data_IF_044406747066
#
_entry.id   IF_044406747066
#
_cell.length_a   1.000
_cell.length_b   1.000
_cell.length_c   1.000
_cell.angle_alpha   90.00
_cell.angle_beta   90.00
_cell.angle_gamma   90.00
#
_symmetry.space_group_name_H-M   'P 1'
#
loop_
_entity.id
_entity.type
_entity.pdbx_description
1 polymer ?
#
# COMPACT_ATOMS: atom_id res chain seq x y z
N UNK A 1 9.61 -1.62 -0.78
CA UNK A 1 10.28 -0.84 -0.64
C UNK A 1 9.78 0.03 0.86
N UNK A 2 10.95 -0.03 1.82
CA UNK A 2 10.87 0.90 2.95
C UNK A 2 11.30 2.34 3.19
N UNK A 3 10.36 3.37 2.79
CA UNK A 3 10.46 4.43 2.64
C UNK A 3 11.58 5.42 3.29
N UNK A 4 11.64 5.04 4.59
CA UNK A 4 12.56 5.71 5.70
C UNK A 4 13.67 4.98 5.67
N UNK A 5 13.84 3.84 5.46
CA UNK A 5 15.36 3.29 5.08
C UNK A 5 16.04 3.99 3.92
N UNK A 6 14.64 3.76 2.68
CA UNK A 6 15.86 4.28 1.41
C UNK A 6 15.89 5.64 1.77
N UNK A 7 15.02 6.19 2.20
CA UNK A 7 15.62 7.92 2.36
C UNK A 7 16.82 7.71 3.53
N UNK A 8 16.93 6.95 4.66
CA UNK A 8 18.04 7.42 5.38
C UNK A 8 19.50 6.58 4.29
N UNK A 9 19.30 5.81 3.79
CA UNK A 9 20.12 5.13 3.02
C UNK A 9 20.64 6.47 1.75
N UNK A 10 19.89 7.13 0.94
CA UNK A 10 19.69 8.19 0.51
C UNK A 10 20.80 9.36 1.37
N UNK A 11 20.47 9.19 2.43
CA UNK A 11 21.26 10.67 3.44
C UNK A 11 22.67 10.38 3.51
N UNK A 12 23.02 9.13 3.86
CA UNK A 12 24.07 8.51 3.93
C UNK A 12 25.13 8.15 3.21
N UNK A 13 24.69 8.07 2.25
CA UNK A 13 25.31 7.53 0.81
C UNK A 13 26.12 8.95 0.20
N UNK A 14 25.01 9.90 0.63
CA UNK A 14 25.01 11.06 -0.11
C UNK A 14 24.48 11.63 -1.65
N UNK A 15 23.11 10.31 -2.08
CA UNK A 15 22.60 10.20 -3.14
C UNK A 15 22.27 11.51 -3.80
N UNK A 16 22.10 12.74 -2.82
CA UNK A 16 20.83 13.79 -3.26
C UNK A 16 21.26 14.72 -4.15
N UNK A 17 22.29 14.85 -4.58
CA UNK A 17 22.87 15.71 -5.75
C UNK A 17 22.48 14.52 -7.16
N UNK A 18 23.00 13.91 -7.25
CA UNK A 18 22.87 12.70 -7.85
C UNK A 18 21.83 12.32 -8.47
N UNK A 19 20.02 12.37 -7.60
CA UNK A 19 18.61 11.94 -7.55
C UNK A 19 18.17 13.38 -8.23
N UNK A 20 19.01 14.40 -8.05
CA UNK A 20 17.80 15.90 -8.64
C UNK A 20 18.80 16.03 -9.60
N UNK A 21 19.91 15.95 -9.94
CA UNK A 21 20.54 15.88 -11.59
C UNK A 21 19.56 14.78 -12.66
N UNK A 22 19.86 13.05 -12.10
CA UNK A 22 18.56 12.58 -13.11
C UNK A 22 17.14 12.74 -12.94
N UNK A 23 16.74 14.19 -12.16
CA UNK A 23 15.43 14.12 -12.36
C UNK A 23 15.21 15.94 -13.36
N UNK A 24 16.64 15.82 -13.78
CA UNK A 24 16.71 17.29 -14.74
C UNK A 24 16.99 18.53 -13.83
N UNK A 25 17.01 18.74 -12.49
CA UNK A 25 17.00 19.83 -11.77
C UNK A 25 18.42 20.08 -12.02
N UNK A 26 18.50 21.68 -12.25
CA UNK A 26 20.06 22.35 -12.31
C UNK A 26 19.93 23.46 -11.63
N UNK A 27 21.40 23.69 -11.93
CA UNK A 27 21.68 25.00 -10.89
C UNK A 27 22.02 24.50 -9.07
N UNK A 28 22.27 23.07 -8.82
CA UNK A 28 22.43 22.30 -7.69
C UNK A 28 23.50 22.87 -6.85
N UNK A 29 23.59 23.55 -5.60
CA UNK A 29 24.34 23.91 -4.67
C UNK A 29 23.71 23.44 -3.40
N UNK A 30 24.84 23.07 -2.62
CA UNK A 30 25.01 22.83 -1.26
C UNK A 30 24.78 23.38 -0.88
N UNK A 31 24.67 24.02 0.81
CA UNK A 31 24.67 25.53 1.24
C UNK A 31 25.16 24.47 2.66
N UNK A 32 26.29 24.37 3.13
CA UNK A 32 26.84 23.82 3.95
C UNK A 32 26.94 24.60 5.68
N UNK A 33 26.78 25.34 5.52
CA UNK A 33 26.69 26.12 6.80
C UNK A 33 25.00 25.88 7.77
N UNK A 34 23.74 25.77 6.94
CA UNK A 34 23.01 25.10 7.31
C UNK A 34 22.14 23.80 6.55
N UNK A 35 22.65 23.09 6.03
CA UNK A 35 22.65 21.77 6.07
C UNK A 35 21.42 21.58 4.71
N UNK A 36 21.57 22.21 4.03
CA UNK A 36 20.65 21.99 2.62
C UNK A 36 21.00 22.32 1.09
N UNK A 37 20.61 21.87 -0.01
CA UNK A 37 20.25 22.20 -1.02
C UNK A 37 19.45 22.92 -2.10
N UNK A 38 19.88 23.64 -2.13
CA UNK A 38 18.77 24.38 -3.33
C UNK A 38 19.03 23.95 -5.19
N UNK A 39 17.97 23.56 -5.81
CA UNK A 39 18.18 23.71 -7.24
C UNK A 39 16.82 24.25 -7.94
N UNK A 40 16.95 24.91 -9.21
CA UNK A 40 15.66 24.75 -9.99
C UNK A 40 15.00 23.72 -10.65
N UNK A 41 13.93 23.98 -10.22
CA UNK A 41 13.33 22.62 -11.18
C UNK A 41 13.71 22.50 -12.48
N UNK A 42 13.32 20.98 -13.05
CA UNK A 42 13.62 20.94 -14.54
C UNK A 42 13.39 21.83 -15.58
N UNK A 43 12.31 22.80 -15.47
CA UNK A 43 11.53 23.38 -16.34
C UNK A 43 11.80 24.85 -15.55
N UNK A 44 12.39 25.95 -16.04
CA UNK A 44 12.35 27.30 -15.29
C UNK A 44 13.53 27.78 -15.18
N UNK A 45 14.07 28.77 -14.55
CA UNK A 45 15.25 29.67 -14.36
C UNK A 45 15.44 29.73 -13.29
N UNK A 46 14.22 30.08 -12.05
CA UNK A 46 14.39 30.20 -10.86
C UNK A 46 15.12 29.48 -9.63
N UNK A 47 16.72 29.22 -9.60
CA UNK A 47 17.60 29.21 -8.93
C UNK A 47 17.89 28.50 -7.61
N UNK A 48 16.69 28.98 -6.89
CA UNK A 48 16.21 28.78 -5.73
C UNK A 48 14.27 28.08 -5.33
N UNK A 49 14.02 27.81 -6.75
CA UNK A 49 12.66 27.47 -6.53
C UNK A 49 12.45 25.97 -5.57
N UNK A 50 13.21 25.25 -5.53
CA UNK A 50 13.63 23.71 -4.37
C UNK A 50 14.62 24.22 -3.29
N UNK A 51 14.17 24.03 -2.43
CA UNK A 51 15.06 23.85 -1.20
C UNK A 51 14.58 22.45 -0.52
N UNK A 52 15.95 21.58 -0.38
CA UNK A 52 15.92 20.24 0.26
C UNK A 52 16.81 19.95 1.27
N UNK A 53 16.32 19.74 2.50
CA UNK A 53 17.31 19.54 3.90
C UNK A 53 17.85 18.52 3.67
N UNK A 54 19.19 18.35 4.16
CA UNK A 54 19.79 17.40 3.96
C UNK A 54 20.32 16.16 5.31
N UNK A 55 19.13 15.89 5.46
CA UNK A 55 18.38 14.76 6.65
C UNK A 55 18.04 13.82 6.18
N UNK A 56 17.66 13.02 7.63
CA UNK A 56 17.37 11.65 7.10
C UNK A 56 15.41 11.81 6.26
N UNK A 57 14.88 12.82 6.78
CA UNK A 57 13.69 12.80 6.33
C UNK A 57 13.58 13.48 4.79
N UNK A 58 15.09 13.49 4.38
CA UNK A 58 15.04 14.75 2.90
C UNK A 58 13.64 15.24 2.79
N UNK A 59 13.59 16.21 3.78
CA UNK A 59 12.39 16.90 3.56
C UNK A 59 12.73 18.35 2.19
N UNK A 60 11.70 18.28 1.50
CA UNK A 60 11.70 18.85 0.03
C UNK A 60 10.57 20.37 -0.12
N UNK A 61 10.87 21.55 -0.06
CA UNK A 61 10.24 22.39 -0.20
C UNK A 61 10.49 22.90 -2.24
N UNK A 62 9.11 22.98 -2.86
CA UNK A 62 9.39 23.58 -3.66
C UNK A 62 7.87 24.95 -3.83
N UNK A 63 8.93 26.54 -4.10
CA UNK A 63 8.22 27.30 -3.96
C UNK A 63 7.69 27.71 -5.10
N UNK A 64 7.98 27.11 -6.37
CA UNK A 64 7.43 27.38 -7.29
C UNK A 64 6.22 26.43 -7.97
N UNK A 65 5.91 26.10 -7.03
CA UNK A 65 5.05 24.30 -8.04
C UNK A 65 4.43 24.15 -6.66
N UNK A 66 3.15 23.52 -6.56
CA UNK A 66 3.04 22.48 -5.46
C UNK A 66 2.57 21.23 -6.88
N UNK A 67 3.72 20.14 -5.67
CA UNK A 67 3.72 18.90 -5.93
C UNK A 67 3.09 17.98 -5.70
N UNK A 68 2.23 17.99 -4.71
CA UNK A 68 1.42 16.98 -4.14
C UNK A 68 0.03 18.07 -3.49
N UNK A 69 -1.64 17.57 -3.43
CA UNK A 69 -2.81 18.09 -3.22
C UNK A 69 -3.14 18.01 -1.98
N UNK A 70 -2.78 17.36 -1.12
CA UNK A 70 -3.10 17.45 0.13
C UNK A 70 -1.48 18.19 1.23
N UNK A 71 -2.15 18.67 2.11
CA UNK A 71 -1.06 19.59 2.97
C UNK A 71 -0.19 19.04 3.96
N UNK A 72 -0.18 17.81 3.70
CA UNK A 72 1.45 17.40 4.51
C UNK A 72 2.85 17.52 3.80
N UNK A 73 3.58 17.51 4.82
CA UNK A 73 5.23 18.04 4.47
C UNK A 73 5.33 16.71 3.15
N UNK A 74 6.57 17.40 2.16
CA UNK A 74 6.35 16.78 0.96
C UNK A 74 8.44 16.44 1.48
N UNK A 75 8.70 15.05 0.64
CA UNK A 75 10.40 15.10 0.85
C UNK A 75 10.97 14.61 -0.79
N UNK A 76 12.31 14.39 -0.80
CA UNK A 76 12.83 13.91 -2.14
C UNK A 76 11.79 13.40 -3.59
N UNK A 77 11.56 12.43 -2.31
CA UNK A 77 10.23 11.36 -3.41
C UNK A 77 9.15 12.18 -4.06
N UNK A 78 8.47 12.83 -3.31
CA UNK A 78 7.39 14.01 -3.84
C UNK A 78 7.60 14.60 -4.87
N UNK A 79 9.66 15.21 -4.79
CA UNK A 79 9.53 16.22 -6.12
C UNK A 79 10.17 15.30 -7.01
N UNK A 80 10.74 14.01 -7.29
CA UNK A 80 10.91 12.61 -8.24
C UNK A 80 9.52 12.74 -8.99
N UNK A 81 8.63 12.17 -8.20
CA UNK A 81 6.95 12.02 -8.69
C UNK A 81 6.69 13.03 -9.39
N UNK A 82 6.72 13.99 -9.29
CA UNK A 82 6.28 15.30 -9.20
C UNK A 82 6.81 15.54 -10.54
N UNK A 83 8.03 15.66 -10.91
CA UNK A 83 8.81 15.95 -11.88
C UNK A 83 8.96 15.00 -12.82
N UNK A 84 8.55 13.51 -12.50
CA UNK A 84 8.92 12.47 -14.16
C UNK A 84 7.09 12.51 -14.91
N UNK A 85 6.63 13.15 -13.78
CA UNK A 85 4.87 12.33 -13.20
C UNK A 85 4.56 10.78 -13.40
N UNK A 86 5.44 10.45 -12.25
CA UNK A 86 5.33 9.24 -11.96
C UNK A 86 4.19 8.74 -10.70
N UNK A 87 3.56 7.66 -10.15
CA UNK A 87 2.85 7.23 -9.40
C UNK A 87 3.85 7.15 -8.44
N UNK A 88 3.72 7.10 -7.09
CA UNK A 88 4.65 6.73 -5.52
C UNK A 88 5.54 5.78 -6.41
N UNK A 89 4.53 4.74 -6.43
CA UNK A 89 5.81 3.65 -6.54
C UNK A 89 6.57 3.37 -7.32
N UNK A 90 6.20 3.62 -8.34
CA UNK A 90 7.09 4.24 -9.58
C UNK A 90 8.44 5.50 -9.75
N UNK A 91 7.89 6.04 -8.74
CA UNK A 91 9.25 6.91 -7.97
C UNK A 91 10.25 6.46 -7.11
N UNK A 92 9.60 5.80 -6.26
CA UNK A 92 10.67 4.85 -5.72
C UNK A 92 11.39 3.71 -6.41
N UNK A 93 11.46 3.51 -7.52
CA UNK A 93 11.56 2.47 -8.41
C UNK A 93 12.50 2.90 -8.91
N UNK A 94 12.02 4.26 -9.49
CA UNK A 94 13.36 4.98 -10.15
C UNK A 94 14.33 5.72 -9.26
N UNK A 95 14.13 6.17 -8.20
CA UNK A 95 15.26 6.28 -7.10
C UNK A 95 16.16 5.09 -7.02
N UNK A 96 15.73 3.69 -6.36
CA UNK A 96 16.32 2.67 -6.58
C UNK A 96 16.93 2.23 -7.82
N UNK A 97 16.48 2.43 -9.05
CA UNK A 97 17.15 2.06 -10.22
C UNK A 97 18.52 3.15 -10.59
N UNK A 98 17.99 4.40 -9.68
CA UNK A 98 19.42 5.45 -9.90
C UNK A 98 20.55 5.23 -8.95
N UNK A 99 20.25 4.81 -7.84
CA UNK A 99 20.99 5.05 -7.17
C UNK A 99 21.83 2.86 -7.26
N UNK A 100 21.36 2.52 -7.88
CA UNK A 100 22.08 0.89 -8.19
C UNK A 100 21.06 0.15 -7.46
N UNK A 101 20.01 0.06 -6.35
CA UNK A 101 19.67 -0.78 -5.31
C UNK A 101 18.37 -1.01 -6.14
N UNK A 102 18.37 -2.49 -5.68
CA UNK A 102 16.81 -3.07 -5.99
C UNK A 102 15.57 -2.61 -5.30
N UNK A 103 14.76 -2.69 -6.02
CA UNK A 103 13.35 -1.77 -5.05
C UNK A 103 13.02 -3.51 -3.70
N UNK A 104 13.27 -4.61 -4.07
CA UNK A 104 13.19 -5.21 -3.38
C UNK A 104 14.64 -5.55 -2.01
N UNK A 105 15.40 -4.48 -1.93
CA UNK A 105 16.38 -4.77 -1.26
C UNK A 105 15.79 -4.80 0.17
N UNK A 106 16.65 -5.62 0.93
CA UNK A 106 16.49 -5.75 2.78
C UNK A 106 17.36 -5.62 3.33
N UNK A 107 16.93 -4.08 3.75
CA UNK A 107 18.00 -2.98 4.69
C UNK A 107 18.42 -4.04 6.09
N UNK A 108 17.24 -5.49 6.30
CA UNK A 108 18.32 -6.15 7.42
C UNK A 108 19.04 -7.11 7.93
N UNK A 109 19.20 -7.49 6.17
CA UNK A 109 20.40 -8.35 5.75
C UNK A 109 21.61 -7.98 5.71
N UNK A 110 21.59 -6.54 5.85
CA UNK A 110 22.60 -5.50 6.00
C UNK A 110 22.99 -4.87 7.67
N UNK A 111 22.32 -5.09 8.84
CA UNK A 111 22.95 -5.00 9.93
C UNK A 111 23.39 -6.32 10.64
N UNK A 112 24.74 -6.00 11.17
CA UNK A 112 25.15 -6.62 11.84
C UNK A 112 24.43 -7.59 12.65
N UNK A 113 24.86 -8.65 13.06
CA UNK A 113 24.04 -10.01 13.89
C UNK A 113 24.07 -9.01 15.15
N UNK A 114 25.19 -8.96 15.92
CA UNK A 114 25.07 -8.05 17.64
C UNK A 114 24.03 -7.09 17.00
N UNK A 115 23.51 -6.35 16.20
CA UNK A 115 22.44 -5.41 16.28
C UNK A 115 21.11 -5.84 16.15
N UNK A 116 20.79 -7.09 15.70
CA UNK A 116 19.83 -7.87 15.50
C UNK A 116 19.60 -8.30 16.28
N UNK A 117 20.64 -9.10 17.71
CA UNK A 117 20.10 -9.39 18.88
C UNK A 117 19.62 -8.55 19.84
N UNK A 118 20.74 -6.95 19.82
CA UNK A 118 19.73 -6.00 20.67
C UNK A 118 18.56 -5.64 20.33
N UNK A 119 17.93 -5.49 19.48
CA UNK A 119 16.71 -5.61 18.62
C UNK A 119 15.64 -6.24 19.16
N UNK A 120 15.90 -7.32 18.86
CA UNK A 120 15.21 -8.73 19.51
C UNK A 120 15.25 -8.49 21.19
N UNK A 121 16.21 -8.36 21.49
CA UNK A 121 15.89 -7.96 23.68
C UNK A 121 14.89 -7.30 23.18
N UNK A 122 15.31 -5.58 23.12
CA UNK A 122 13.72 -5.04 23.09
C UNK A 122 12.71 -4.99 22.63
N UNK A 123 12.33 -5.31 21.40
CA UNK A 123 10.42 -6.20 20.85
C UNK A 123 10.50 -7.53 21.81
N UNK A 124 11.41 -8.47 22.37
CA UNK A 124 10.90 -8.83 23.82
C UNK A 124 10.25 -8.50 24.67
N UNK A 125 11.05 -7.31 25.23
CA UNK A 125 10.66 -6.29 26.39
C UNK A 125 9.40 -5.63 26.30
N UNK A 126 8.81 -5.35 25.15
CA UNK A 126 7.89 -4.28 25.05
C UNK A 126 6.42 -5.28 24.00
N UNK A 127 6.64 -6.63 24.65
CA UNK A 127 5.39 -7.71 24.74
C UNK A 127 4.83 -7.60 22.84
N UNK A 128 5.54 -6.87 22.21
CA UNK A 128 5.25 -6.62 20.88
C UNK A 128 5.30 -8.24 20.20
N UNK A 129 4.91 -8.86 19.76
CA UNK A 129 4.21 -10.24 19.20
C UNK A 129 4.63 -9.65 17.68
N UNK A 130 5.90 -9.69 17.24
CA UNK A 130 6.10 -9.26 15.96
C UNK A 130 6.57 -10.71 15.51
N UNK A 131 5.92 -11.00 14.80
CA UNK A 131 5.97 -12.55 13.94
C UNK A 131 6.72 -11.48 12.73
N UNK A 132 8.15 -12.35 12.88
CA UNK A 132 8.71 -11.91 11.64
C UNK A 132 8.27 -12.30 9.93
N UNK A 133 8.07 -11.19 9.30
CA UNK A 133 7.28 -11.55 8.46
C UNK A 133 8.85 -11.69 7.50
N UNK A 134 8.70 -12.46 6.46
CA UNK A 134 9.67 -12.75 5.35
C UNK A 134 10.09 -11.68 4.30
N UNK A 135 10.99 -11.46 4.28
CA UNK A 135 11.21 -10.11 3.47
C UNK A 135 10.24 -10.33 2.02
N UNK A 136 10.03 -9.30 1.83
CA UNK A 136 8.69 -9.03 0.61
C UNK A 136 9.85 -8.82 -0.42
N UNK A 137 9.81 -10.39 -1.61
CA UNK A 137 10.34 -10.65 -2.29
C UNK A 137 9.40 -11.45 -3.41
N UNK A 138 9.60 -10.89 -4.98
CA UNK A 138 9.32 -11.51 -6.47
C UNK A 138 9.22 -13.20 -6.03
N UNK A 139 8.07 -13.80 -6.68
CA UNK A 139 7.97 -15.06 -6.86
C UNK A 139 7.86 -15.32 -8.59
N UNK A 140 8.18 -16.34 -9.12
CA UNK A 140 8.32 -16.65 -10.34
C UNK A 140 6.80 -16.75 -11.06
N UNK A 141 6.41 -15.87 -12.11
CA UNK A 141 5.53 -15.96 -12.45
C UNK A 141 5.18 -17.12 -13.01
N UNK A 142 6.01 -18.18 -13.41
CA UNK A 142 5.58 -19.62 -13.78
C UNK A 142 4.49 -20.41 -12.23
N UNK A 143 4.88 -20.03 -11.57
CA UNK A 143 4.03 -20.63 -10.30
C UNK A 143 2.69 -20.37 -10.29
N UNK A 144 2.18 -19.49 -11.78
CA UNK A 144 0.72 -19.04 -11.52
C UNK A 144 0.29 -19.90 -13.06
N UNK A 145 1.25 -21.05 -13.41
CA UNK A 145 0.86 -22.12 -14.45
C UNK A 145 0.43 -23.41 -14.52
N UNK A 146 0.28 -23.17 -12.74
CA UNK A 146 0.24 -24.75 -11.86
C UNK A 146 -1.52 -24.66 -12.02
N UNK A 147 -1.72 -23.30 -11.93
CA UNK A 147 -2.99 -23.44 -11.17
C UNK A 147 -3.72 -23.26 -12.65
N UNK A 148 -5.33 -23.77 -11.87
CA UNK A 148 -6.53 -24.12 -13.67
C UNK A 148 -6.90 -22.59 -13.92
N UNK A 149 -7.09 -21.96 -14.46
CA UNK A 149 -7.76 -20.40 -15.07
C UNK A 149 -9.06 -20.78 -14.83
N UNK A 150 -9.87 -21.53 -13.93
CA UNK A 150 -11.29 -21.94 -14.46
C UNK A 150 -11.95 -20.76 -13.35
N UNK A 151 -13.39 -20.24 -14.10
CA UNK A 151 -13.49 -19.46 -12.95
C UNK A 151 -14.69 -20.13 -11.82
N UNK A 152 -14.46 -19.12 -10.82
CA UNK A 152 -15.07 -20.02 -9.65
C UNK A 152 -16.36 -19.70 -9.09
N UNK A 153 -17.22 -20.64 -9.35
CA UNK A 153 -18.92 -20.46 -9.26
C UNK A 153 -19.09 -19.76 -7.67
N UNK A 154 -18.05 -20.29 -6.87
CA UNK A 154 -18.37 -19.60 -5.47
C UNK A 154 -17.92 -18.17 -4.92
N UNK A 155 -17.23 -18.12 -6.16
CA UNK A 155 -16.83 -16.13 -6.13
C UNK A 155 -18.03 -15.68 -6.87
N UNK A 156 -18.62 -16.23 -8.09
CA UNK A 156 -19.52 -15.37 -8.56
C UNK A 156 -20.90 -15.41 -8.16
N UNK A 157 -20.89 -16.16 -6.92
CA UNK A 157 -22.05 -16.62 -6.42
C UNK A 157 -21.85 -15.28 -4.57
N UNK A 158 -21.23 -15.08 -4.22
CA UNK A 158 -20.28 -14.38 -3.39
C UNK A 158 -20.08 -13.06 -4.07
N UNK A 159 -20.96 -12.68 -5.32
CA UNK A 159 -20.77 -11.20 -6.30
C UNK A 159 -19.65 -11.07 -6.91
N UNK A 160 -18.71 -11.72 -7.01
CA UNK A 160 -17.50 -11.17 -7.99
C UNK A 160 -17.81 -12.13 -9.22
N UNK A 161 -17.92 -11.28 -10.36
CA UNK A 161 -17.53 -11.32 -12.06
C UNK A 161 -16.70 -12.19 -12.13
N UNK A 162 -16.86 -13.62 -13.53
CA UNK A 162 -15.70 -14.48 -14.29
C UNK A 162 -15.08 -13.15 -14.45
N UNK A 163 -15.11 -12.02 -15.19
CA UNK A 163 -14.27 -10.96 -16.10
C UNK A 163 -13.24 -10.17 -15.11
N UNK A 164 -13.49 -10.15 -13.68
CA UNK A 164 -13.25 -9.51 -12.21
C UNK A 164 -12.11 -10.82 -11.79
N UNK A 165 -12.67 -12.27 -11.75
CA UNK A 165 -11.69 -13.38 -11.67
C UNK A 165 -10.73 -13.32 -12.64
N UNK A 166 -11.02 -13.75 -14.17
CA UNK A 166 -9.56 -13.13 -14.62
C UNK A 166 -8.65 -12.35 -14.50
N UNK A 167 -9.28 -11.07 -14.52
CA UNK A 167 -8.35 -9.77 -14.02
C UNK A 167 -7.57 -9.54 -12.89
N UNK A 168 -8.13 -10.45 -12.04
CA UNK A 168 -7.10 -10.64 -11.05
C UNK A 168 -6.56 -12.33 -11.10
N UNK A 169 -6.70 -12.98 -11.90
CA UNK A 169 -5.73 -14.06 -12.15
C UNK A 169 -6.24 -15.66 -11.28
N UNK A 170 -7.20 -14.94 -10.84
CA UNK A 170 -7.74 -16.09 -10.05
C UNK A 170 -8.09 -17.53 -10.38
N UNK A 171 -7.07 -18.86 -9.72
CA UNK A 171 -6.96 -20.13 -10.65
C UNK A 171 -7.71 -20.79 -9.13
N UNK A 172 -7.22 -22.68 -9.54
CA UNK A 172 -7.39 -23.55 -8.76
C UNK A 172 -6.33 -24.26 -8.76
N UNK A 173 -6.18 -24.91 -7.63
CA UNK A 173 -4.71 -25.18 -6.92
C UNK A 173 -5.66 -27.16 -6.79
N UNK A 174 -5.43 -27.72 -7.66
CA UNK A 174 -6.18 -29.33 -7.45
C UNK A 174 -5.09 -30.04 -6.52
N UNK A 175 -4.22 -29.70 -5.80
CA UNK A 175 -3.44 -30.30 -5.14
C UNK A 175 -4.05 -29.65 -3.47
N UNK A 176 -4.45 -28.86 -3.31
CA UNK A 176 -4.57 -28.28 -1.86
C UNK A 176 -5.90 -27.90 -1.99
N UNK A 177 -7.08 -28.36 -3.11
CA UNK A 177 -8.77 -27.74 -3.28
C UNK A 177 -8.79 -26.42 -3.07
N UNK A 178 -7.77 -26.02 -3.51
CA UNK A 178 -8.07 -24.35 -3.11
C UNK A 178 -8.39 -23.33 -4.53
N UNK A 179 -9.07 -22.05 -4.12
CA UNK A 179 -9.09 -21.12 -5.51
C UNK A 179 -8.18 -20.43 -4.76
N UNK A 180 -6.99 -19.80 -5.94
CA UNK A 180 -5.77 -18.99 -6.01
C UNK A 180 -6.16 -17.65 -6.19
N UNK A 181 -5.63 -16.96 -5.21
CA UNK A 181 -5.79 -15.64 -4.80
C UNK A 181 -4.64 -14.77 -5.16
N UNK A 182 -3.76 -14.44 -6.47
CA UNK A 182 -2.58 -14.27 -6.84
C UNK A 182 -2.37 -12.62 -6.35
N UNK A 183 -1.54 -12.45 -5.31
CA UNK A 183 -1.09 -10.81 -4.25
C UNK A 183 0.14 -10.57 -5.53
N UNK A 184 -0.19 -9.47 -5.28
CA UNK A 184 1.23 -8.44 -7.01
C UNK A 184 1.35 -7.59 -6.12
N UNK A 185 2.79 -7.16 -5.84
CA UNK A 185 3.21 -5.96 -5.68
C UNK A 185 2.61 -4.62 -5.82
N UNK A 186 2.71 -3.49 -5.43
CA UNK A 186 2.62 -2.45 -6.14
C UNK A 186 2.89 -2.12 -7.54
N UNK A 187 4.24 -2.41 -7.68
CA UNK A 187 4.68 -2.61 -9.19
C UNK A 187 4.34 -3.31 -10.30
N UNK A 188 3.66 -4.74 -9.50
CA UNK A 188 2.91 -5.14 -10.31
C UNK A 188 3.20 -6.79 -10.23
N UNK A 189 4.89 -7.07 -9.46
CA UNK A 189 5.36 -8.45 -9.48
C UNK A 189 4.66 -9.23 -8.86
N UNK A 190 4.54 -10.65 -8.75
CA UNK A 190 3.78 -11.50 -8.30
C UNK A 190 4.60 -11.79 -7.05
N UNK A 191 4.18 -11.83 -5.65
CA UNK A 191 5.06 -12.03 -3.98
C UNK A 191 4.00 -12.84 -3.30
N UNK A 192 3.03 -13.33 -3.47
CA UNK A 192 2.44 -14.47 -2.48
C UNK A 192 1.24 -14.97 -3.27
N UNK A 193 0.65 -15.98 -2.56
CA UNK A 193 -0.50 -16.37 -3.34
C UNK A 193 -1.44 -17.11 -2.09
N UNK A 194 -2.36 -16.51 -2.04
CA UNK A 194 -3.36 -17.07 -0.99
C UNK A 194 -4.06 -18.21 -1.83
N UNK A 195 -4.77 -18.97 -0.71
CA UNK A 195 -5.65 -20.13 -1.26
C UNK A 195 -7.04 -20.10 -0.15
N UNK A 196 -8.14 -20.13 -0.90
CA UNK A 196 -9.56 -20.48 -0.35
C UNK A 196 -9.95 -21.70 -0.79
N UNK A 197 -10.16 -21.93 0.41
CA UNK A 197 -11.18 -23.63 0.22
C UNK A 197 -12.01 -23.05 -0.85
N UNK A 198 -12.30 -24.92 -1.24
CA UNK A 198 -13.02 -24.66 -2.54
C UNK A 198 -14.89 -24.96 -1.55
N UNK A 199 -14.80 -25.41 -0.88
CA UNK A 199 -16.17 -26.13 -0.59
C UNK A 199 -16.76 -24.46 0.64
N UNK A 200 -17.98 -24.11 0.99
CA UNK A 200 -18.77 -23.37 1.97
C UNK A 200 -18.13 -24.01 3.39
N UNK A 201 -18.19 -24.91 3.15
CA UNK A 201 -18.36 -26.09 4.83
C UNK A 201 -16.57 -26.28 4.80
N UNK A 202 -16.27 -25.53 5.39
CA UNK A 202 -14.52 -26.05 6.13
C UNK A 202 -14.57 -26.93 6.46
N UNK A 203 -14.02 -27.93 6.61
CA UNK A 203 -13.89 -29.10 7.76
C UNK A 203 -13.33 -29.02 8.62
N UNK A 204 -13.45 -29.57 10.14
CA UNK A 204 -12.72 -29.19 11.12
C UNK A 204 -11.19 -29.89 11.29
N UNK A 205 -10.39 -28.50 11.96
CA UNK A 205 -9.02 -28.68 11.44
C UNK A 205 -8.78 -28.22 9.97
N UNK A 206 -8.85 -27.75 9.27
CA UNK A 206 -9.15 -26.67 7.91
C UNK A 206 -9.05 -25.36 8.20
N UNK A 207 -8.31 -24.79 7.55
CA UNK A 207 -7.98 -23.30 7.10
C UNK A 207 -9.50 -22.86 6.17
N UNK A 208 -9.99 -21.70 6.44
CA UNK A 208 -10.86 -21.16 5.32
C UNK A 208 -9.77 -20.42 4.33
N UNK A 209 -8.67 -19.76 4.49
CA UNK A 209 -7.83 -18.91 3.63
C UNK A 209 -6.33 -19.34 4.57
N UNK A 210 -5.37 -19.76 3.41
CA UNK A 210 -3.81 -19.97 3.68
C UNK A 210 -2.98 -19.46 2.79
N UNK A 211 -2.32 -19.05 2.67
CA UNK A 211 -0.93 -18.75 2.16
C UNK A 211 -0.61 -20.27 1.68
N UNK A 212 -0.33 -20.29 0.14
CA UNK A 212 0.62 -21.28 -0.65
C UNK A 212 1.47 -21.12 -1.02
N UNK A 213 1.70 -19.34 -1.55
CA UNK A 213 2.99 -18.68 -1.18
C UNK A 213 2.86 -17.80 -0.18
N UNK A 214 4.09 -17.59 1.03
CA UNK A 214 3.82 -16.57 1.81
C UNK A 214 4.50 -15.30 1.99
N UNK A 215 3.44 -14.64 1.69
CA UNK A 215 4.08 -13.03 1.62
C UNK A 215 4.22 -12.20 2.48
N UNK A 216 4.83 -10.89 3.12
CA UNK A 216 4.75 -9.87 3.77
C UNK A 216 3.26 -8.98 3.56
N UNK A 217 1.97 -9.38 4.24
CA UNK A 217 1.04 -9.08 4.28
C UNK A 217 1.62 -7.30 4.44
N UNK A 218 2.11 -7.01 5.62
CA UNK A 218 2.09 -6.14 6.18
C UNK A 218 3.07 -5.13 5.34
N UNK A 219 3.06 -5.44 4.45
CA UNK A 219 3.93 -4.47 3.66
C UNK A 219 3.18 -4.04 1.95
N UNK A 220 1.93 -5.07 1.89
CA UNK A 220 1.28 -4.35 0.61
C UNK A 220 0.02 -4.03 1.20
N UNK A 221 -0.36 -3.51 0.07
CA UNK A 221 -2.42 -3.40 -0.37
C UNK A 221 -2.65 -4.07 -1.49
N UNK A 222 -3.98 -5.15 -1.25
CA UNK A 222 -3.81 -5.62 -2.12
C UNK A 222 -4.70 -5.10 -3.13
N UNK A 223 -4.62 -5.31 -4.32
CA UNK A 223 -5.14 -4.41 -5.67
C UNK A 223 -4.57 -3.19 -6.12
N UNK A 224 -3.41 -2.94 -5.16
CA UNK A 224 -3.05 -1.10 -5.44
C UNK A 224 -1.90 -0.82 -6.77
N UNK A 225 -1.39 -2.25 -7.65
CA UNK A 225 -1.02 -2.13 -8.80
C UNK A 225 -2.23 -2.26 -9.74
N UNK A 226 -3.09 -2.18 -9.81
CA UNK A 226 -4.61 -1.88 -10.49
C UNK A 226 -5.37 -0.81 -10.47
N UNK A 227 -5.67 -0.35 -8.62
CA UNK A 227 -6.45 0.86 -8.23
C UNK A 227 -5.69 2.00 -8.47
N UNK A 228 -4.03 2.07 -8.22
CA UNK A 228 -3.25 3.33 -7.91
C UNK A 228 -4.20 4.37 -8.86
N UNK A 229 -3.89 4.01 -10.27
CA UNK A 229 -4.35 5.59 -11.60
C UNK A 229 -5.84 5.54 -11.16
N UNK A 230 -6.82 4.49 -10.75
CA UNK A 230 -8.14 5.18 -10.27
C UNK A 230 -8.14 5.96 -9.34
N UNK A 231 -7.40 5.32 -7.96
CA UNK A 231 -7.44 6.11 -6.86
C UNK A 231 -6.79 8.08 -7.27
N UNK A 232 -6.06 8.13 -8.05
CA UNK A 232 -5.53 9.33 -8.58
C UNK A 232 -6.95 10.03 -9.67
N UNK A 233 -7.14 9.56 -10.19
CA UNK A 233 -8.50 9.80 -10.88
C UNK A 233 -9.91 10.24 -9.81
N UNK A 234 -10.05 9.33 -9.09
CA UNK A 234 -11.55 9.84 -8.39
C UNK A 234 -11.29 10.28 -6.92
N UNK A 235 -9.96 10.71 -6.45
CA UNK A 235 -9.45 11.45 -5.45
C UNK A 235 -10.05 10.97 -4.16
N UNK A 236 -10.27 9.29 -4.62
CA UNK A 236 -10.60 8.09 -3.11
C UNK A 236 -10.01 7.04 -3.06
N UNK A 237 -10.08 6.64 -1.85
CA UNK A 237 -9.28 5.38 -1.56
C UNK A 237 -10.39 4.20 -0.58
N UNK A 238 -10.96 3.37 -1.27
CA UNK A 238 -11.96 2.07 0.08
C UNK A 238 -10.93 1.48 0.26
N UNK A 239 -10.59 1.73 1.98
CA UNK A 239 -9.71 0.60 2.47
C UNK A 239 -10.58 -0.34 3.23
N UNK A 240 -10.05 -1.28 2.95
CA UNK A 240 -11.12 -3.15 3.19
C UNK A 240 -10.15 -4.32 4.11
N UNK A 241 -10.68 -4.86 4.63
CA UNK A 241 -10.25 -6.22 5.13
C UNK A 241 -9.63 -7.01 4.49
N UNK A 242 -10.41 -7.50 3.33
CA UNK A 242 -9.80 -8.67 2.62
C UNK A 242 -9.73 -8.37 0.83
N UNK A 243 -9.11 -9.37 0.93
CA UNK A 243 -8.72 -9.57 -0.83
C UNK A 243 -9.83 -10.10 -1.56
N UNK A 244 -10.93 -10.65 -0.93
CA UNK A 244 -12.29 -10.88 -1.66
C UNK A 244 -13.16 -9.23 -1.63
N UNK A 245 -12.95 -8.80 -0.57
CA UNK A 245 -13.72 -7.49 -0.46
C UNK A 245 -13.57 -6.11 -1.98
N UNK A 246 -11.97 -6.66 -2.21
CA UNK A 246 -11.33 -5.63 -3.23
C UNK A 246 -12.12 -6.26 -4.40
N UNK A 247 -12.10 -7.89 -5.31
CA UNK A 247 -12.43 -7.97 -5.80
C UNK A 247 -14.30 -8.16 -6.51
N UNK A 248 -15.12 -7.47 -4.85
CA UNK A 248 -16.61 -7.81 -4.86
C UNK A 248 -16.53 -6.27 -5.39
N UNK A 249 -15.84 -5.24 -4.25
CA UNK A 249 -15.98 -3.70 -5.40
C UNK A 249 -15.77 -3.54 -6.71
N UNK A 250 -14.66 -4.07 -7.24
CA UNK A 250 -14.43 -4.43 -8.64
C UNK A 250 -15.47 -4.84 -9.89
N UNK A 251 -16.12 -6.20 -9.38
CA UNK A 251 -16.81 -6.18 -9.94
C UNK A 251 -18.37 -5.19 -9.98
N UNK A 252 -18.57 -4.84 -8.53
CA UNK A 252 -19.37 -3.73 -8.51
C UNK A 252 -19.19 -2.00 -9.39
N UNK A 253 -17.82 -1.93 -10.05
CA UNK A 253 -17.58 -1.23 -10.92
C UNK A 253 -16.67 0.12 -9.85
N UNK A 254 -16.52 -0.32 -8.45
CA UNK A 254 -15.34 0.43 -8.03
C UNK A 254 -13.90 0.00 -7.95
N UNK A 255 -12.96 0.89 -8.71
CA UNK A 255 -11.93 0.44 -8.90
C UNK A 255 -10.53 1.18 -8.07
N UNK A 256 -11.24 1.80 -6.93
CA UNK A 256 -10.17 2.76 -6.44
C UNK A 256 -10.39 1.84 -4.80
N UNK A 257 -10.20 0.74 -4.50
CA UNK A 257 -10.35 -0.02 -3.11
C UNK A 257 -9.02 -0.62 -3.15
N UNK A 258 -8.67 -1.07 -2.03
CA UNK A 258 -7.57 -1.74 -1.65
C UNK A 258 -7.79 -2.70 -0.11
N UNK A 259 -7.12 -3.67 0.05
CA UNK A 259 -6.93 -4.33 0.90
C UNK A 259 -5.42 -4.57 1.51
N UNK A 260 -6.00 -4.54 3.02
CA UNK A 260 -4.70 -4.53 4.42
C UNK A 260 -4.54 -5.91 4.10
N UNK A 261 -5.81 -6.89 4.19
CA UNK A 261 -4.85 -8.44 4.47
C UNK A 261 -5.22 -8.69 5.86
N UNK A 262 -6.16 -7.68 6.74
CA UNK A 262 -6.52 -7.85 8.24
C UNK A 262 -7.13 -6.56 9.05
N UNK A 263 -7.81 -6.32 10.08
CA UNK A 263 -8.29 -5.58 10.59
C UNK A 263 -6.76 -4.48 11.10
N UNK A 264 -5.76 -5.03 10.93
CA UNK A 264 -5.29 -3.94 11.68
C UNK A 264 -3.63 -3.46 10.47
N UNK A 265 -3.56 -1.95 10.35
CA UNK A 265 -2.44 -1.43 9.59
C UNK A 265 -1.36 -1.35 10.09
N UNK A 266 -0.28 -1.98 9.32
CA UNK A 266 0.97 -1.62 9.25
C UNK A 266 1.52 -0.27 9.13
N UNK A 267 2.53 -0.03 9.65
CA UNK A 267 3.46 1.67 9.83
C UNK A 267 4.11 1.87 7.91
N UNK A 268 4.03 0.58 7.24
CA UNK A 268 4.31 0.66 5.93
C UNK A 268 2.98 0.72 4.94
N UNK A 269 1.87 0.11 5.15
CA UNK A 269 0.62 0.08 5.06
C UNK A 269 0.48 1.97 4.77
N UNK A 270 -0.18 2.92 6.09
CA UNK A 270 -0.34 3.40 6.25
C UNK A 270 0.40 4.74 5.36
N UNK A 271 1.99 4.70 5.24
CA UNK A 271 2.78 5.18 4.57
C UNK A 271 2.33 5.40 3.02
N UNK A 272 1.98 4.35 2.52
CA UNK A 272 1.69 3.90 1.09
C UNK A 272 0.05 4.51 0.87
N UNK A 273 -0.50 4.29 1.90
CA UNK A 273 -2.26 5.18 1.78
C UNK A 273 -1.90 6.08 1.60
N UNK A 274 -1.08 7.04 2.80
CA UNK A 274 -1.01 8.68 3.09
C UNK A 274 -0.42 9.32 1.34
N UNK A 275 0.67 8.23 1.22
CA UNK A 275 0.99 8.80 -0.66
C UNK A 275 0.56 9.34 -1.68
N UNK A 276 -0.35 8.04 -1.43
CA UNK A 276 -1.84 8.17 -2.38
C UNK A 276 -2.08 9.63 -2.79
N UNK A 277 -2.44 10.58 -1.46
CA UNK A 277 -2.50 11.98 -1.28
C UNK A 277 -4.51 12.12 -2.01
N UNK A 278 -4.77 10.77 -1.51
CA UNK A 278 -6.62 10.76 -1.98
C UNK A 278 -7.55 10.89 -0.39
N UNK A 279 -8.72 11.07 -0.75
CA UNK A 279 -9.48 10.89 0.78
C UNK A 279 -9.49 9.60 1.26
N UNK A 280 -9.10 8.75 2.46
CA UNK A 280 -8.92 7.72 2.80
C UNK A 280 -10.75 7.29 3.15
N UNK A 281 -11.44 6.80 3.18
CA UNK A 281 -12.45 5.94 3.46
C UNK A 281 -12.11 4.61 4.01
N UNK A 282 -12.30 4.74 4.92
CA UNK A 282 -12.69 2.96 6.09
C UNK A 282 -13.84 2.51 6.08
N UNK A 283 -13.52 0.80 5.59
CA UNK A 283 -14.50 0.30 5.12
C UNK A 283 -14.63 -1.07 5.09
N UNK A 284 -14.47 -1.07 7.01
CA UNK A 284 -14.57 -2.37 7.71
C UNK A 284 -15.58 -2.93 8.14
N UNK A 285 -15.62 -4.50 8.21
CA UNK A 285 -16.48 -5.18 8.85
C UNK A 285 -17.55 -4.94 10.14
N UNK A 286 -18.99 -5.39 9.93
CA UNK A 286 -20.10 -4.86 10.86
C UNK A 286 -19.05 -5.16 12.58
N UNK A 287 -18.39 -5.76 12.86
CA UNK A 287 -17.72 -6.67 14.02
C UNK A 287 -16.81 -5.52 14.29
N UNK A 288 -16.23 -4.20 13.83
CA UNK A 288 -15.60 -3.61 14.28
C UNK A 288 -16.28 -2.31 14.83
N UNK A 289 -16.16 -2.41 15.89
CA UNK A 289 -16.32 -1.19 16.74
C UNK A 289 -15.96 0.37 16.11
N UNK A 290 -17.22 1.42 16.37
CA UNK A 290 -16.55 2.89 16.50
C UNK A 290 -15.22 3.08 16.85
N UNK A 291 -14.83 2.98 18.39
CA UNK A 291 -13.65 3.21 18.93
C UNK A 291 -12.43 2.57 18.10
N UNK A 292 -12.40 1.53 17.41
CA UNK A 292 -11.37 0.55 16.91
C UNK A 292 -11.12 0.98 15.70
N UNK A 293 -11.99 1.58 14.68
CA UNK A 293 -11.60 2.74 13.70
C UNK A 293 -11.08 3.94 13.99
N UNK A 294 -11.55 4.63 15.04
CA UNK A 294 -11.12 5.54 15.69
C UNK A 294 -9.63 5.25 16.18
N UNK A 295 -9.37 4.10 16.92
CA UNK A 295 -7.72 3.82 17.08
C UNK A 295 -7.10 3.29 15.43
N UNK A 296 -7.62 3.51 14.52
CA UNK A 296 -7.40 3.31 13.37
C UNK A 296 -6.56 4.86 12.76
N UNK A 297 -7.71 5.02 12.46
CA UNK A 297 -7.68 6.86 12.41
C UNK A 297 -6.21 7.67 12.97
N UNK A 298 -6.76 7.27 14.26
CA UNK A 298 -5.35 8.23 14.47
C UNK A 298 -3.74 7.41 14.37
N UNK A 299 -3.34 6.62 13.87
CA UNK A 299 -2.53 5.72 13.53
C UNK A 299 -1.77 6.61 12.34
N UNK A 300 -2.59 7.43 11.41
CA UNK A 300 -2.31 8.12 10.19
C UNK A 300 -2.14 9.97 10.61
N UNK A 301 -1.53 10.46 9.52
CA UNK A 301 -0.93 11.58 10.36
C UNK A 301 -1.64 12.62 10.29
N UNK A 302 -1.39 13.68 11.00
CA UNK A 302 -2.42 14.80 11.10
C UNK A 302 -2.81 15.24 9.90
N UNK A 303 -3.47 16.06 9.96
CA UNK A 303 -4.34 17.18 8.64
C UNK A 303 -4.89 16.24 7.19
N UNK A 304 -4.74 14.75 7.36
CA UNK A 304 -5.04 14.35 6.06
C UNK A 304 -6.56 13.60 6.69
N UNK A 305 -7.62 13.85 5.34
CA UNK A 305 -8.98 13.35 5.69
C UNK A 305 -9.52 12.18 5.87
N UNK A 306 -10.15 11.55 6.90
CA UNK A 306 -10.87 10.56 7.05
C UNK A 306 -12.10 10.22 7.23
N UNK A 307 -12.80 9.60 6.57
CA UNK A 307 -13.82 9.14 6.08
C UNK A 307 -14.00 7.66 6.93
N UNK A 308 -15.29 7.13 7.23
CA UNK A 308 -15.46 5.96 7.45
C UNK A 308 -16.97 5.62 7.10
N UNK A 309 -17.65 4.41 6.63
CA UNK A 309 -18.69 3.85 6.68
C UNK A 309 -18.77 2.78 7.68
N UNK A 310 -20.37 4.10 8.18
CA UNK A 310 -20.73 2.94 9.09
C UNK A 310 -22.23 2.56 9.06
N UNK A 311 -22.57 1.45 9.63
CA UNK A 311 -23.80 0.99 9.66
C UNK A 311 -24.88 1.06 10.71
N UNK A 312 -24.99 2.81 10.50
CA UNK A 312 -26.23 3.44 11.07
C UNK A 312 -27.67 2.81 10.86
N UNK A 313 -28.08 2.15 10.14
CA UNK A 313 -29.32 2.07 9.85
C UNK A 313 -29.38 0.40 10.04
N UNK A 314 -28.59 -0.15 10.29
CA UNK A 314 -28.47 -1.96 10.54
C UNK A 314 -28.45 -2.79 9.67
N UNK A 315 -28.07 -2.40 8.54
CA UNK A 315 -28.72 -2.87 7.03
C UNK A 315 -27.65 -4.73 6.81
N UNK A 316 -26.58 -4.37 7.82
CA UNK A 316 -25.13 -5.11 7.50
C UNK A 316 -25.95 -6.19 8.75
N UNK A 317 -25.62 -8.05 8.22
CA UNK A 317 -26.06 -9.02 9.39
C UNK A 317 -24.19 -8.79 10.54
N UNK A 318 -24.49 -9.68 11.13
CA UNK A 318 -23.19 -9.95 11.87
C UNK A 318 -22.12 -10.58 11.77
N UNK A 319 -20.87 -9.83 11.33
CA UNK A 319 -19.33 -10.31 10.85
C UNK A 319 -19.80 -9.91 9.31
N UNK A 320 -20.68 -9.11 8.98
CA UNK A 320 -20.86 -9.16 7.21
C UNK A 320 -20.13 -7.97 6.71
N UNK A 321 -19.39 -8.00 5.61
CA UNK A 321 -18.46 -7.16 4.76
C UNK A 321 -19.77 -5.92 4.24
N UNK A 322 -18.95 -4.91 4.15
CA UNK A 322 -19.94 -3.67 3.52
C UNK A 322 -20.05 -4.33 2.21
N UNK A 323 -18.96 -4.83 1.77
CA UNK A 323 -18.63 -5.47 -0.13
C UNK A 323 -19.74 -6.59 -0.45
N UNK A 324 -20.27 -7.34 1.00
CA UNK A 324 -20.84 -8.38 0.32
C UNK A 324 -21.76 -8.83 -0.37
N UNK A 325 -22.86 -7.25 -0.63
CA UNK A 325 -23.97 -7.18 -1.23
C UNK A 325 -23.60 -6.24 -1.78
N UNK A 326 -23.71 -5.72 -3.54
CA UNK A 326 -23.62 -4.63 -3.88
C UNK A 326 -24.63 -3.51 -3.41
N UNK A 327 -25.77 -3.81 -3.17
CA UNK A 327 -26.96 -3.31 -3.21
C UNK A 327 -26.70 -2.64 -1.77
N UNK A 328 -26.31 -2.95 -0.37
CA UNK A 328 -25.83 -3.03 0.37
C UNK A 328 -24.92 -1.81 0.52
N UNK A 329 -23.62 -2.33 -0.41
CA UNK A 329 -23.00 -1.06 -0.61
C UNK A 329 -22.57 0.50 -1.24
N UNK A 330 -23.97 0.27 -2.30
CA UNK A 330 -24.66 1.10 -2.21
C UNK A 330 -25.46 2.21 -1.40
N UNK A 331 -25.97 1.42 -0.54
CA UNK A 331 -26.80 2.59 0.02
C UNK A 331 -25.73 3.15 1.55
N UNK A 332 -24.46 2.43 1.57
CA UNK A 332 -23.63 2.79 2.56
C UNK A 332 -22.93 3.60 2.18
N UNK A 333 -22.46 3.94 0.97
CA UNK A 333 -21.79 4.51 0.24
C UNK A 333 -22.45 6.22 0.00
N UNK A 334 -23.76 5.93 -0.31
CA UNK A 334 -24.70 6.80 0.10
C UNK A 334 -25.53 7.74 0.92
N UNK A 335 -25.39 7.26 2.23
CA UNK A 335 -25.97 7.37 3.57
C UNK A 335 -25.55 7.22 4.46
N UNK A 336 -24.46 6.49 4.46
CA UNK A 336 -23.68 6.31 5.94
C UNK A 336 -22.30 6.61 5.49
N UNK A 337 -21.45 7.85 4.85
CA UNK A 337 -20.32 8.04 4.53
C UNK A 337 -20.32 9.18 5.79
N UNK A 338 -19.46 9.18 6.63
CA UNK A 338 -19.09 9.79 7.55
C UNK A 338 -17.69 10.16 8.27
N UNK A 339 -17.42 11.48 8.26
CA UNK A 339 -15.86 12.44 8.12
C UNK A 339 -14.96 12.33 9.83
N UNK A 340 -14.20 11.73 10.31
CA UNK A 340 -13.69 11.85 10.93
C UNK A 340 -12.90 12.88 11.66
N UNK A 341 -11.97 13.74 10.30
CA UNK A 341 -11.34 14.67 10.92
C UNK A 341 -11.16 14.96 9.16
#
# INVERSE_FOLDING_TARGET
MDVKELKNYIYENRYVEQILESIGCHHIKYHASNGYWTCANATGDNNGAIVLYNSEYLMCQNYTRQMIRTNRKTDIIDLVCYTKDLTFPKGLQFICDEIGMSYYHDFEEDIPESFKILKMLDDMSSNANIEKEKPLKPIGENVLSYYKRYGNDLFYEDNIDYSTQKEFEIGFDEESNRYTIPIRSELGDLVGIKGRYFYREVPDGENKYIYLESCAKSKILYGLNKTINYIKQSNRIYILESEKAVLQLWSYGYRNAVSTGGKELSQQQIDMIVRLGADIILAMDKDVKKNEIEEIANHFPDGIPIYYLYDEDGILREKESPSDDPIKWQQLVNKNLYRMR
#
